data_IF_593089361524
#
_entry.id   IF_593089361524
#
_cell.length_a   1.000
_cell.length_b   1.000
_cell.length_c   1.000
_cell.angle_alpha   90.00
_cell.angle_beta   90.00
_cell.angle_gamma   90.00
#
_symmetry.space_group_name_H-M   'P 1'
#
loop_
_entity.id
_entity.type
_entity.pdbx_description
1 polymer ?
#
# COMPACT_ATOMS: atom_id res chain seq x y z
N UNK A 1 6.16 14.99 -19.86
CA UNK A 1 6.75 14.71 -19.00
C UNK A 1 5.38 13.96 -17.79
N UNK A 2 5.91 12.90 -17.17
CA UNK A 2 4.58 12.14 -16.58
C UNK A 2 4.64 12.48 -15.17
N UNK A 3 3.27 12.76 -14.42
CA UNK A 3 3.20 12.57 -12.95
C UNK A 3 2.53 11.80 -12.41
N UNK A 4 3.03 11.58 -11.31
CA UNK A 4 2.28 10.61 -10.54
C UNK A 4 1.79 11.49 -9.05
N UNK A 5 0.44 11.26 -9.09
CA UNK A 5 -0.46 11.56 -7.39
C UNK A 5 -0.09 10.39 -6.52
N UNK A 6 0.49 11.12 -5.51
CA UNK A 6 1.19 10.16 -4.37
C UNK A 6 -0.08 10.58 -3.34
N UNK A 7 -1.37 9.75 -2.70
CA UNK A 7 -1.64 9.99 -1.54
C UNK A 7 -0.59 9.56 -0.45
N UNK A 8 -0.41 9.93 0.15
CA UNK A 8 -0.11 9.78 1.61
C UNK A 8 -0.85 10.19 3.06
N UNK A 9 -1.14 9.34 3.75
CA UNK A 9 -2.40 9.82 4.87
C UNK A 9 -1.50 10.48 6.14
N UNK A 10 -0.60 10.55 6.16
CA UNK A 10 0.78 11.16 7.27
C UNK A 10 1.70 11.10 6.68
N UNK A 11 2.82 11.48 7.96
CA UNK A 11 3.91 11.17 7.34
C UNK A 11 5.10 10.54 7.52
N UNK A 12 4.14 9.30 8.39
CA UNK A 12 4.50 7.95 8.87
C UNK A 12 4.25 6.95 7.50
N UNK A 13 3.98 7.51 6.55
CA UNK A 13 3.40 6.19 5.31
C UNK A 13 3.99 7.03 4.19
N UNK A 14 5.02 7.31 3.80
CA UNK A 14 5.98 7.97 2.18
C UNK A 14 5.73 6.48 1.68
N UNK A 15 5.43 6.62 0.32
CA UNK A 15 6.07 5.77 -0.78
C UNK A 15 7.58 5.74 -0.99
N UNK A 16 8.36 5.58 -0.04
CA UNK A 16 9.47 5.16 -0.15
C UNK A 16 10.46 5.05 -1.59
N UNK A 17 10.82 3.18 -1.84
CA UNK A 17 10.83 3.11 -2.27
C UNK A 17 10.11 2.87 -3.87
N UNK A 18 9.47 2.36 -3.83
CA UNK A 18 7.47 2.93 -4.98
C UNK A 18 7.60 4.10 -5.66
N UNK A 19 7.89 5.25 -4.60
CA UNK A 19 8.33 6.42 -5.04
C UNK A 19 10.10 6.93 -6.01
N UNK A 20 10.51 6.30 -5.14
CA UNK A 20 12.05 6.49 -6.17
C UNK A 20 12.01 5.54 -7.43
N UNK A 21 11.74 4.42 -7.43
CA UNK A 21 11.39 4.21 -8.97
C UNK A 21 10.33 4.59 -9.85
N UNK A 22 9.40 5.17 -9.47
CA UNK A 22 8.72 5.89 -10.39
C UNK A 22 9.47 6.84 -10.60
N UNK A 23 9.88 7.67 -10.02
CA UNK A 23 11.26 8.70 -10.26
C UNK A 23 12.45 8.23 -11.31
N UNK A 24 12.56 6.99 -11.57
CA UNK A 24 13.44 6.72 -12.36
C UNK A 24 13.06 6.13 -13.48
N UNK A 25 11.64 6.04 -13.35
CA UNK A 25 10.91 5.68 -14.47
C UNK A 25 10.53 6.80 -15.45
N UNK A 26 10.75 7.99 -14.93
CA UNK A 26 10.59 9.10 -15.11
C UNK A 26 9.58 9.54 -14.95
N UNK A 27 8.76 9.64 -14.00
CA UNK A 27 7.74 10.40 -13.22
C UNK A 27 8.31 11.32 -12.30
N UNK A 28 7.35 12.43 -12.52
CA UNK A 28 7.35 13.71 -11.40
C UNK A 28 6.16 13.32 -10.13
N UNK A 29 6.41 13.44 -8.90
CA UNK A 29 5.74 13.36 -7.71
C UNK A 29 5.15 14.49 -7.41
N UNK A 30 4.15 14.47 -7.23
CA UNK A 30 2.97 15.13 -6.39
C UNK A 30 2.29 14.60 -5.42
N UNK A 31 2.67 14.77 -4.27
CA UNK A 31 2.66 14.22 -3.15
C UNK A 31 1.30 14.92 -2.59
N UNK A 32 0.44 14.60 -2.18
CA UNK A 32 -1.20 15.25 -1.28
C UNK A 32 -0.82 14.42 0.01
N UNK A 33 -0.47 15.12 1.19
CA UNK A 33 -1.00 14.83 2.49
C UNK A 33 -2.28 14.51 3.07
N UNK A 34 -3.16 13.73 3.33
CA UNK A 34 -4.35 13.44 3.78
C UNK A 34 -4.45 14.43 4.94
N UNK A 35 -3.49 13.96 5.99
CA UNK A 35 -3.45 14.56 7.40
C UNK A 35 -2.65 15.48 7.71
N UNK A 36 -3.09 16.40 8.17
CA UNK A 36 -1.70 17.46 8.73
C UNK A 36 -0.92 17.30 10.26
N UNK A 37 -1.61 16.71 10.92
CA UNK A 37 -1.71 16.03 12.40
C UNK A 37 -1.88 14.35 12.57
N UNK A 38 -0.90 13.40 12.26
CA UNK A 38 -0.94 12.26 12.39
C UNK A 38 -2.23 11.41 13.36
N UNK A 39 -1.79 12.61 14.65
CA UNK A 39 -3.20 11.67 15.88
C UNK A 39 -4.40 12.47 15.73
N UNK A 40 -4.67 13.50 14.90
CA UNK A 40 -5.69 14.26 14.33
C UNK A 40 -6.37 12.84 13.00
N UNK A 41 -7.57 12.44 13.27
CA UNK A 41 -7.86 11.61 11.92
C UNK A 41 -8.83 12.29 11.51
N UNK A 42 -9.11 14.00 11.77
CA UNK A 42 -10.15 14.69 11.02
C UNK A 42 -9.38 15.31 9.53
N UNK A 43 -9.89 15.01 8.01
CA UNK A 43 -9.41 15.70 7.39
C UNK A 43 -10.60 16.85 6.38
N UNK A 44 -10.47 17.80 6.14
CA UNK A 44 -11.30 18.62 5.42
C UNK A 44 -10.81 19.22 3.85
N UNK A 45 -9.53 18.36 3.59
CA UNK A 45 -8.76 19.23 2.59
C UNK A 45 -9.32 18.34 1.09
N UNK A 46 -9.57 19.13 0.21
CA UNK A 46 -10.17 18.91 -1.08
C UNK A 46 -9.13 17.98 -1.74
N UNK A 47 -9.64 16.57 -2.20
CA UNK A 47 -8.97 15.84 -2.85
C UNK A 47 -8.39 16.60 -3.86
N UNK A 48 -6.78 16.08 -4.85
CA UNK A 48 -6.85 16.42 -6.62
C UNK A 48 -7.75 15.65 -7.37
N UNK A 49 -7.79 15.97 -8.18
CA UNK A 49 -8.58 15.33 -9.44
C UNK A 49 -7.31 14.36 -9.88
N UNK A 50 -7.50 13.17 -9.13
CA UNK A 50 -6.57 12.01 -10.06
C UNK A 50 -6.69 11.68 -11.82
N UNK A 51 -7.75 12.43 -12.43
CA UNK A 51 -7.82 12.50 -13.94
C UNK A 51 -6.81 13.21 -14.49
N UNK A 52 -6.39 13.62 -14.00
CA UNK A 52 -4.73 14.95 -14.55
C UNK A 52 -3.49 14.58 -14.16
N UNK A 53 -3.99 13.13 -13.88
CA UNK A 53 -2.00 12.51 -13.74
C UNK A 53 -2.02 11.33 -14.30
N UNK A 54 -0.73 10.81 -14.71
CA UNK A 54 -0.80 9.62 -15.65
C UNK A 54 -0.61 8.31 -14.65
N UNK A 55 -0.61 8.32 -13.39
CA UNK A 55 -0.96 7.72 -12.36
C UNK A 55 -0.95 8.03 -11.00
N UNK A 56 -2.10 6.96 -10.03
CA UNK A 56 -2.36 7.03 -8.81
C UNK A 56 -1.81 6.15 -8.29
N UNK A 57 -1.21 6.55 -6.95
CA UNK A 57 -1.02 6.18 -5.90
C UNK A 57 -0.88 6.19 -4.50
N UNK A 58 -1.90 5.01 -3.99
CA UNK A 58 -1.91 5.61 -2.54
C UNK A 58 -1.16 4.43 -1.68
N UNK A 59 -0.74 5.31 -0.58
CA UNK A 59 0.03 4.68 -0.01
C UNK A 59 -0.57 3.62 1.40
N UNK A 60 0.26 3.34 2.67
CA UNK A 60 -0.14 2.47 3.76
C UNK A 60 -1.02 3.56 4.83
N UNK A 61 -1.83 3.35 5.68
CA UNK A 61 -2.12 3.71 7.14
C UNK A 61 -2.39 3.39 8.05
N UNK A 62 -2.26 3.83 9.23
CA UNK A 62 -2.26 3.34 10.86
C UNK A 62 -4.00 2.88 10.69
N UNK A 63 -4.96 3.71 10.17
CA UNK A 63 -6.34 3.45 10.32
C UNK A 63 -6.84 2.24 9.25
N UNK A 64 -7.99 1.55 9.59
CA UNK A 64 -9.06 0.91 8.95
C UNK A 64 -10.08 1.65 8.15
N UNK A 65 -9.68 1.45 6.62
CA UNK A 65 -10.87 1.81 5.79
C UNK A 65 -12.53 1.59 6.49
N UNK A 66 -12.89 0.84 7.34
CA UNK A 66 -14.23 0.81 8.07
C UNK A 66 -14.11 1.53 8.92
N UNK A 67 -13.33 2.16 9.63
CA UNK A 67 -13.50 2.60 10.71
C UNK A 67 -13.56 4.67 10.51
N UNK A 68 -15.32 4.28 9.41
CA UNK A 68 -15.80 5.88 9.90
C UNK A 68 -16.23 6.31 10.84
N UNK A 69 -16.22 6.05 12.27
CA UNK A 69 -16.32 7.01 13.31
C UNK A 69 -15.04 7.71 13.30
N UNK A 70 -13.82 7.42 12.82
CA UNK A 70 -12.30 7.99 13.14
C UNK A 70 -12.22 9.02 11.64
N UNK A 71 -12.51 7.95 10.46
CA UNK A 71 -11.62 8.92 9.01
C UNK A 71 -12.78 9.11 8.45
N UNK A 72 -14.00 8.98 8.82
CA UNK A 72 -15.63 9.58 7.93
C UNK A 72 -15.15 10.79 7.30
N UNK A 73 -14.42 11.63 7.95
CA UNK A 73 -13.96 13.07 7.18
C UNK A 73 -13.88 12.74 5.81
N UNK A 74 -13.15 11.74 4.95
CA UNK A 74 -12.32 12.04 4.41
C UNK A 74 -12.36 10.62 3.50
N UNK A 75 -12.47 9.76 3.92
CA UNK A 75 -12.34 8.19 3.26
C UNK A 75 -13.25 7.96 2.39
N UNK A 76 -14.38 7.99 2.39
CA UNK A 76 -15.45 8.33 1.18
C UNK A 76 -15.13 9.03 -0.08
N UNK A 77 -14.63 10.28 0.43
CA UNK A 77 -14.02 10.90 -0.74
C UNK A 77 -12.55 10.68 -1.28
N UNK A 78 -11.65 9.66 -0.84
CA UNK A 78 -10.83 9.14 -1.38
C UNK A 78 -11.35 8.11 -2.00
N UNK A 79 -11.97 7.35 -1.92
CA UNK A 79 -12.73 6.09 -2.35
C UNK A 79 -13.55 6.59 -3.49
N UNK A 80 -13.95 7.86 -3.39
CA UNK A 80 -14.81 8.31 -4.93
C UNK A 80 -13.71 8.45 -5.98
N UNK A 81 -12.60 8.99 -5.44
CA UNK A 81 -11.46 9.54 -6.16
C UNK A 81 -10.70 8.48 -6.85
N UNK A 82 -10.60 7.61 -6.30
CA UNK A 82 -9.91 6.02 -6.96
C UNK A 82 -10.95 5.17 -6.97
N UNK A 83 -12.72 5.47 -7.37
CA UNK A 83 -13.14 4.87 -8.56
C UNK A 83 -13.42 6.12 -9.30
N UNK A 84 -13.08 6.93 -9.38
CA UNK A 84 -13.40 7.93 -10.70
C UNK A 84 -12.27 8.39 -11.45
N UNK A 85 -11.21 7.57 -11.14
CA UNK A 85 -9.31 7.42 -11.68
C UNK A 85 -9.90 5.88 -12.50
N UNK A 86 -10.01 4.82 -11.83
CA UNK A 86 -10.38 3.85 -12.55
C UNK A 86 -10.73 3.77 -13.60
N UNK A 87 -12.16 4.48 -13.25
CA UNK A 87 -13.71 4.39 -14.52
C UNK A 87 -12.92 5.07 -15.43
N UNK A 88 -12.06 6.32 -15.26
CA UNK A 88 -11.19 7.20 -16.47
C UNK A 88 -9.91 6.37 -17.50
N UNK A 89 -9.22 5.32 -16.50
CA UNK A 89 -8.72 4.31 -16.75
C UNK A 89 -7.25 4.90 -16.25
N UNK A 90 -6.64 5.52 -15.59
CA UNK A 90 -6.03 6.37 -14.37
C UNK A 90 -5.60 4.57 -13.82
N UNK A 91 -4.12 4.32 -14.33
CA UNK A 91 -3.63 2.74 -13.99
C UNK A 91 -3.60 3.53 -11.63
N UNK A 92 -4.13 2.58 -10.89
CA UNK A 92 -4.11 2.81 -9.71
C UNK A 92 -3.27 1.99 -8.76
N UNK A 93 -1.97 2.14 -8.41
CA UNK A 93 -1.11 1.34 -7.25
C UNK A 93 -1.53 1.62 -5.92
N UNK A 94 -2.13 0.81 -5.12
CA UNK A 94 -2.85 0.80 -4.23
C UNK A 94 -1.71 0.04 -3.18
N UNK A 95 -1.03 0.39 -1.95
CA UNK A 95 -0.72 -0.27 -1.23
C UNK A 95 -0.64 -0.16 0.55
N UNK A 96 -1.06 -1.56 0.73
CA UNK A 96 -1.32 -2.34 2.35
C UNK A 96 -3.29 -1.87 2.26
N UNK A 97 -3.11 -0.48 3.00
CA UNK A 97 -4.14 0.60 3.47
C UNK A 97 -4.61 0.53 2.14
N UNK A 98 -3.65 1.73 1.01
CA UNK A 98 -4.40 1.92 -0.18
C UNK A 98 -4.64 0.83 -1.24
N UNK A 99 -4.27 -0.55 -1.19
CA UNK A 99 -4.84 -1.38 -1.52
C UNK A 99 -6.20 -1.92 -1.08
N UNK A 100 -6.98 -1.80 0.60
CA UNK A 100 -7.89 -2.14 0.70
C UNK A 100 -9.01 -0.84 0.34
N UNK A 101 -8.48 0.30 0.16
CA UNK A 101 -9.40 1.68 -0.51
C UNK A 101 -9.64 1.15 -2.02
N UNK A 102 -8.56 0.98 -2.46
CA UNK A 102 -8.90 0.51 -3.83
C UNK A 102 -9.74 -0.63 -4.04
N UNK A 103 -9.64 -1.82 -3.45
CA UNK A 103 -10.75 -3.02 -3.19
C UNK A 103 -11.89 -2.39 -2.99
N UNK A 104 -12.52 -1.52 -2.13
CA UNK A 104 -13.28 -1.02 -1.33
C UNK A 104 -14.19 -0.20 -2.70
N UNK A 105 -13.22 1.01 -3.26
CA UNK A 105 -13.73 1.53 -4.44
C UNK A 105 -14.25 0.81 -5.46
N UNK A 106 -14.02 -0.58 -5.60
CA UNK A 106 -13.86 -1.55 -7.13
C UNK A 106 -15.14 -2.66 -6.45
N UNK A 107 -15.70 -2.43 -5.33
CA UNK A 107 -16.94 -3.15 -4.99
C UNK A 107 -16.53 -4.13 -4.09
N UNK A 108 -15.31 -4.63 -4.05
CA UNK A 108 -14.76 -5.52 -2.41
C UNK A 108 -15.24 -4.58 -1.13
N UNK A 109 -14.63 -5.53 -0.28
CA UNK A 109 -14.23 -4.27 1.31
C UNK A 109 -12.64 -4.64 1.75
N UNK A 110 -12.70 -3.38 2.88
CA UNK A 110 -11.43 -4.52 3.43
C UNK A 110 -12.68 -4.89 4.62
N UNK A 111 -11.52 -5.85 5.54
CA UNK A 111 -12.48 -6.05 6.72
C UNK A 111 -10.87 -6.50 8.03
N UNK A 112 -11.17 -7.07 9.01
CA UNK A 112 -10.44 -7.74 9.89
C UNK A 112 -9.71 -9.63 9.71
N UNK A 113 -8.40 -9.81 9.73
CA UNK A 113 -7.63 -10.73 9.27
C UNK A 113 -8.15 -11.63 10.84
N UNK A 114 -8.07 -12.75 10.83
CA UNK A 114 -7.89 -13.86 11.89
C UNK A 114 -6.82 -13.50 12.60
N UNK A 115 -5.97 -13.32 11.91
CA UNK A 115 -4.09 -12.86 12.47
C UNK A 115 -3.75 -11.58 11.80
N UNK A 116 -3.05 -10.56 12.88
CA UNK A 116 -2.41 -9.76 11.95
C UNK A 116 -0.82 -10.09 11.19
N UNK A 117 -0.63 -9.96 10.23
CA UNK A 117 0.98 -9.96 9.79
C UNK A 117 1.70 -8.81 9.85
N UNK A 118 2.80 -10.05 10.53
CA UNK A 118 4.16 -8.44 10.62
C UNK A 118 5.71 -9.23 10.63
N UNK A 119 6.28 -8.48 9.84
CA UNK A 119 7.90 -8.19 9.47
C UNK A 119 7.89 -9.17 7.94
N UNK A 120 8.81 -9.93 8.09
CA UNK A 120 8.95 -10.60 6.06
C UNK A 120 8.19 -11.79 6.04
N UNK A 121 7.80 -11.79 4.90
CA UNK A 121 6.73 -13.38 4.91
C UNK A 121 6.49 -13.60 3.35
N UNK A 122 7.11 -14.80 2.99
CA UNK A 122 6.84 -15.36 2.19
C UNK A 122 5.13 -15.28 1.84
N UNK A 123 4.82 -15.31 0.21
CA UNK A 123 3.35 -15.11 -0.38
C UNK A 123 3.36 -16.51 -1.52
N UNK A 124 2.59 -16.88 -1.59
CA UNK A 124 2.10 -17.94 -2.69
C UNK A 124 1.68 -17.15 -4.04
N UNK A 125 2.62 -17.34 -5.22
CA UNK A 125 2.18 -16.16 -6.48
C UNK A 125 2.38 -16.48 -7.63
N UNK A 126 1.02 -16.22 -8.70
CA UNK A 126 0.76 -17.12 -9.33
C UNK A 126 1.85 -15.84 -10.98
N UNK A 127 2.38 -15.11 -10.53
CA UNK A 127 3.00 -14.14 -11.21
C UNK A 127 4.52 -14.32 -10.73
N UNK A 128 5.11 -14.83 -10.33
CA UNK A 128 6.81 -14.62 -9.48
C UNK A 128 7.60 -13.79 -10.32
N UNK A 129 7.62 -13.78 -11.83
CA UNK A 129 8.34 -13.10 -12.53
C UNK A 129 8.21 -11.40 -12.65
N UNK A 130 6.73 -11.09 -11.99
CA UNK A 130 6.09 -9.41 -12.05
C UNK A 130 5.81 -9.60 -10.09
N UNK A 131 5.54 -10.31 -9.56
CA UNK A 131 5.58 -10.55 -8.21
C UNK A 131 5.85 -11.59 -7.54
N UNK A 132 7.42 -11.48 -6.97
CA UNK A 132 8.29 -12.45 -6.20
C UNK A 132 7.69 -13.34 -5.35
N UNK A 133 7.90 -14.56 -4.79
CA UNK A 133 7.46 -15.03 -3.88
C UNK A 133 7.67 -14.54 -2.16
N UNK A 134 8.87 -13.39 -2.29
CA UNK A 134 9.41 -12.64 -1.57
C UNK A 134 10.32 -12.99 -0.78
N UNK A 135 10.71 -12.60 0.48
CA UNK A 135 10.25 -12.25 1.20
C UNK A 135 9.32 -10.69 1.40
N UNK A 136 7.84 -10.24 1.34
CA UNK A 136 7.78 -9.08 1.40
C UNK A 136 7.68 -8.75 2.92
N UNK A 137 7.36 -7.70 3.05
CA UNK A 137 7.70 -6.54 4.60
C UNK A 137 5.67 -6.47 4.94
N UNK A 138 4.84 -7.09 5.97
CA UNK A 138 3.83 -7.14 6.36
C UNK A 138 3.76 -6.21 7.50
N UNK A 139 2.61 -5.26 7.28
CA UNK A 139 2.14 -4.64 8.71
C UNK A 139 0.76 -4.20 8.95
N UNK A 140 0.27 -5.35 9.14
CA UNK A 140 -1.43 -5.35 8.84
C UNK A 140 -2.10 -6.03 9.88
N UNK A 141 -3.48 -5.74 10.41
CA UNK A 141 -4.20 -6.23 11.29
C UNK A 141 -5.99 -6.33 10.17
N UNK A 142 -5.91 -5.69 9.26
CA UNK A 142 -6.78 -5.57 7.77
C UNK A 142 -6.33 -6.18 6.58
N UNK A 143 -7.30 -6.65 6.09
CA UNK A 143 -7.14 -7.40 4.46
C UNK A 143 -8.15 -6.94 3.50
N UNK A 144 -8.37 -6.71 2.24
CA UNK A 144 -9.36 -6.69 1.43
C UNK A 144 -9.76 -7.31 0.72
N UNK A 145 -10.86 -8.02 0.38
CA UNK A 145 -11.73 -8.84 -0.33
C UNK A 145 -10.72 -8.05 -1.63
N UNK A 146 -10.86 -9.61 -2.96
CA UNK A 146 -10.46 -9.78 -4.32
C UNK A 146 -12.20 -8.92 -4.64
N UNK A 147 -12.09 -7.76 -5.10
CA UNK A 147 -13.15 -7.15 -6.51
C UNK A 147 -13.68 -8.62 -7.26
N UNK A 148 -15.22 -8.13 -7.35
CA UNK A 148 -15.43 -8.83 -8.47
C UNK A 148 -14.89 -8.26 -10.12
N UNK A 149 -14.33 -9.32 -10.51
CA UNK A 149 -13.90 -9.33 -11.76
C UNK A 149 -12.83 -8.91 -12.12
N UNK A 150 -11.84 -8.61 -11.02
CA UNK A 150 -10.73 -8.97 -10.19
C UNK A 150 -9.75 -9.96 -10.58
N UNK A 151 -8.50 -10.21 -11.00
CA UNK A 151 -7.60 -11.18 -10.58
C UNK A 151 -6.34 -11.41 -9.42
N UNK A 152 -6.96 -12.56 -8.68
CA UNK A 152 -6.28 -12.43 -7.51
C UNK A 152 -4.63 -13.23 -7.64
N UNK A 153 -3.12 -12.69 -7.80
CA UNK A 153 -2.21 -12.47 -8.41
C UNK A 153 -1.25 -13.60 -7.38
N UNK A 154 -1.84 -12.74 -6.02
CA UNK A 154 -0.67 -13.69 -4.53
C UNK A 154 -1.30 -13.53 -3.70
N UNK A 155 -1.10 -14.54 -2.65
CA UNK A 155 -1.43 -14.83 -1.20
C UNK A 155 -0.83 -14.92 -0.20
N UNK A 156 -1.03 -14.77 1.24
CA UNK A 156 -0.66 -15.92 2.15
C UNK A 156 -1.77 -17.01 2.90
N UNK A 157 -1.30 -17.16 3.73
CA UNK A 157 -1.86 -18.60 4.65
C UNK A 157 -3.23 -17.40 5.29
N UNK A 158 -3.10 -16.12 5.46
CA UNK A 158 -3.89 -15.41 6.12
C UNK A 158 -4.91 -14.43 5.28
N UNK A 159 -4.35 -13.87 3.92
CA UNK A 159 -4.74 -13.26 3.41
C UNK A 159 -4.23 -13.21 1.72
N UNK A 160 -5.86 -12.40 0.59
CA UNK A 160 -5.11 -12.09 -0.57
C UNK A 160 -4.13 -10.93 -0.22
N UNK A 161 -2.93 -11.55 -0.92
CA UNK A 161 -1.50 -10.47 -0.97
C UNK A 161 -1.77 -9.28 -2.17
N UNK A 162 -2.23 -9.82 -3.26
CA UNK A 162 -2.22 -8.85 -4.39
C UNK A 162 -3.08 -9.18 -5.21
N UNK A 163 -3.84 -8.57 -6.25
CA UNK A 163 -4.96 -8.70 -6.88
C UNK A 163 -4.90 -7.22 -8.43
N UNK A 164 -5.09 -7.94 -8.88
CA UNK A 164 -5.17 -6.86 -10.22
C UNK A 164 -6.41 -6.90 -11.09
N UNK A 165 -7.09 -5.74 -11.59
CA UNK A 165 -8.27 -5.07 -12.02
C UNK A 165 -8.01 -4.57 -12.82
N UNK A 166 -7.83 -4.69 -14.20
CA UNK A 166 -7.34 -3.58 -15.48
C UNK A 166 -6.22 -3.54 -15.43
N UNK A 167 -6.22 -2.62 -15.30
CA UNK A 167 -4.83 -1.71 -15.00
C UNK A 167 -4.18 -1.17 -13.43
N UNK A 168 -5.15 -1.26 -12.60
CA UNK A 168 -4.75 -1.14 -11.33
C UNK A 168 -4.25 -2.49 -10.21
N UNK A 169 -3.79 -2.14 -9.70
CA UNK A 169 -2.66 -3.38 -8.77
C UNK A 169 -2.78 -2.50 -7.34
N UNK A 170 -3.52 -3.60 -6.27
CA UNK A 170 -3.61 -3.72 -5.25
C UNK A 170 -2.33 -4.65 -4.23
N UNK A 171 -2.14 -4.08 -3.64
CA UNK A 171 -0.76 -4.69 -2.66
C UNK A 171 -1.28 -5.24 -1.12
N UNK A 172 -1.01 -6.25 -0.17
CA UNK A 172 -1.69 -6.01 1.03
C UNK A 172 0.13 -5.72 2.06
N UNK A 173 0.89 -6.39 1.51
CA UNK A 173 2.77 -6.02 1.99
C UNK A 173 2.59 -4.74 1.54
N UNK A 174 4.17 -4.44 1.64
CA UNK A 174 5.00 -2.96 1.81
C UNK A 174 5.75 -2.95 1.04
N UNK A 175 5.83 -2.81 -0.74
CA UNK A 175 6.96 -3.01 -1.69
C UNK A 175 7.94 -1.94 -1.23
N UNK A 176 7.48 -0.84 -0.49
CA UNK A 176 8.18 0.73 -0.49
C UNK A 176 9.02 0.62 0.66
N UNK A 177 8.75 -0.72 1.58
CA UNK A 177 9.88 -0.79 3.04
C UNK A 177 10.91 -0.48 2.72
N UNK A 178 11.90 0.27 3.23
CA UNK A 178 13.21 0.45 3.68
C UNK A 178 13.65 0.01 4.93
N UNK A 179 14.69 -0.28 5.49
CA UNK A 179 15.53 0.02 6.44
C UNK A 179 15.00 1.18 7.40
N UNK A 180 15.53 2.61 6.73
CA UNK A 180 14.74 3.45 7.47
C UNK A 180 12.94 3.54 8.07
N UNK A 181 12.10 3.55 6.86
CA UNK A 181 10.68 3.01 7.22
C UNK A 181 10.82 2.25 8.50
N UNK A 182 11.42 0.86 8.68
CA UNK A 182 11.25 -0.30 9.18
C UNK A 182 12.02 0.43 10.48
N UNK A 183 12.96 1.14 10.80
CA UNK A 183 13.21 1.49 11.68
C UNK A 183 12.29 2.43 12.92
N UNK A 184 11.92 3.34 12.14
CA UNK A 184 11.19 4.19 12.25
C UNK A 184 9.45 3.69 13.05
N UNK A 185 8.76 2.63 12.01
CA UNK A 185 7.27 2.26 12.56
C UNK A 185 7.55 1.46 13.47
N UNK A 186 8.94 0.67 13.71
CA UNK A 186 9.15 -0.39 15.04
C UNK A 186 9.70 0.29 15.97
N UNK A 187 10.56 1.46 16.11
CA UNK A 187 10.21 2.42 17.19
C UNK A 187 9.21 3.61 17.41
N UNK A 188 8.01 3.47 16.71
CA UNK A 188 6.86 4.09 17.04
C UNK A 188 6.10 2.73 18.02
N UNK A 189 6.01 1.75 17.53
CA UNK A 189 4.89 0.18 17.87
C UNK A 189 5.61 -0.56 18.91
N UNK A 190 7.04 -0.90 19.45
CA UNK A 190 7.86 -1.92 19.84
C UNK A 190 7.23 -1.97 20.82
N UNK A 191 6.06 -1.66 21.55
CA UNK A 191 5.40 -2.60 22.83
C UNK A 191 3.95 -3.37 22.00
N UNK A 192 3.70 -2.65 21.51
CA UNK A 192 2.69 -3.49 20.09
C UNK A 192 3.09 -4.91 19.59
N UNK A 193 4.28 -4.59 19.09
CA UNK A 193 5.10 -5.54 18.75
C UNK A 193 5.48 -6.84 19.10
N UNK A 194 5.79 -6.34 20.85
CA UNK A 194 5.88 -7.64 21.98
C UNK A 194 4.84 -7.98 21.95
N UNK A 195 3.73 -6.89 22.47
CA UNK A 195 2.33 -7.86 22.69
C UNK A 195 1.96 -9.17 21.41
N UNK A 196 2.26 -8.52 20.48
CA UNK A 196 2.14 -9.74 19.66
C UNK A 196 2.85 -11.07 19.05
N UNK A 197 4.01 -10.90 20.36
CA UNK A 197 5.10 -12.13 20.11
C UNK A 197 6.28 -11.56 19.50
N UNK A 198 6.30 -10.10 18.51
CA UNK A 198 7.48 -10.41 17.53
C UNK A 198 8.34 -9.44 18.11
N UNK A 199 9.49 -9.40 18.05
CA UNK A 199 10.93 -9.34 18.49
C UNK A 199 10.95 -7.97 17.70
N UNK A 200 10.74 -6.43 18.23
CA UNK A 200 11.25 -6.01 17.19
C UNK A 200 12.89 -5.47 16.97
N UNK A 201 13.83 -5.96 17.74
CA UNK A 201 15.06 -5.52 17.40
C UNK A 201 15.43 -6.56 16.36
N UNK A 202 15.04 -7.67 15.96
CA UNK A 202 15.10 -9.03 15.15
C UNK A 202 14.72 -8.32 14.17
N UNK A 203 13.64 -7.71 13.96
CA UNK A 203 12.33 -7.17 12.58
C UNK A 203 13.61 -6.07 12.18
N UNK A 204 13.72 -5.37 13.05
CA UNK A 204 14.63 -3.74 12.29
C UNK A 204 16.42 -4.50 11.93
N UNK A 205 16.86 -6.09 12.25
CA UNK A 205 17.97 -6.35 11.89
C UNK A 205 17.53 -7.13 10.46
N UNK A 206 16.62 -7.87 10.33
CA UNK A 206 16.17 -8.87 9.29
C UNK A 206 15.94 -7.70 8.24
N UNK A 207 15.26 -6.36 8.32
CA UNK A 207 15.07 -5.53 7.31
C UNK A 207 16.36 -4.73 6.83
N UNK A 208 17.09 -4.85 7.65
CA UNK A 208 19.28 -4.48 7.12
C UNK A 208 19.60 -5.55 6.17
N UNK A 209 19.04 -7.18 6.12
CA UNK A 209 19.70 -8.33 5.67
C UNK A 209 18.63 -7.95 4.03
N UNK A 210 17.20 -8.05 4.56
CA UNK A 210 16.54 -8.01 2.97
C UNK A 210 16.38 -6.82 2.24
N UNK A 211 16.84 -5.49 2.48
CA UNK A 211 17.08 -4.00 1.71
C UNK A 211 16.98 -4.34 0.22
N UNK A 212 18.27 -4.88 -0.02
CA UNK A 212 18.73 -4.44 -1.87
C UNK A 212 17.84 -5.65 -2.25
N UNK A 213 17.76 -6.90 -1.97
CA UNK A 213 16.28 -7.96 -2.59
C UNK A 213 15.16 -7.43 -2.92
N UNK A 214 14.80 -6.72 -2.03
CA UNK A 214 13.29 -5.88 -1.43
C UNK A 214 13.37 -4.98 -2.67
N UNK A 215 14.04 -4.09 -2.53
CA UNK A 215 14.48 -2.98 -3.59
C UNK A 215 14.27 -3.63 -4.68
N UNK A 216 15.20 -4.57 -5.49
CA UNK A 216 15.12 -5.55 -6.60
C UNK A 216 13.75 -6.05 -6.90
N UNK A 217 12.68 -6.56 -5.98
CA UNK A 217 11.37 -7.32 -5.96
C UNK A 217 10.46 -5.86 -6.20
N UNK A 218 10.63 -5.08 -5.27
CA UNK A 218 9.75 -3.70 -5.59
C UNK A 218 9.62 -3.19 -6.75
N UNK A 219 10.54 -3.25 -7.56
CA UNK A 219 11.27 -2.32 -9.03
C UNK A 219 10.99 -3.39 -9.94
N UNK A 220 10.86 -4.26 -9.95
CA UNK A 220 9.64 -5.40 -10.78
C UNK A 220 8.24 -5.56 -10.37
N UNK A 221 7.81 -5.22 -9.66
CA UNK A 221 6.32 -5.23 -9.42
C UNK A 221 6.04 -3.74 -9.66
N UNK A 222 6.61 -2.72 -9.68
CA UNK A 222 6.41 -1.36 -9.70
C UNK A 222 6.46 -1.09 -11.58
N UNK A 223 7.62 -1.99 -12.19
CA UNK A 223 7.60 -2.18 -13.83
C UNK A 223 6.67 -2.70 -13.98
N UNK A 224 5.88 -3.95 -13.61
CA UNK A 224 4.74 -4.44 -14.29
C UNK A 224 3.38 -3.84 -14.35
N UNK A 225 3.73 -3.36 -12.96
CA UNK A 225 2.51 -1.93 -13.00
C UNK A 225 2.46 -1.03 -14.26
N UNK A 226 3.83 -0.66 -13.95
CA UNK A 226 3.72 0.74 -15.27
C UNK A 226 3.67 0.01 -16.97
N UNK A 227 3.81 -1.25 -16.86
CA UNK A 227 3.78 -1.71 -18.09
C UNK A 227 2.57 -2.20 -18.63
N UNK A 228 1.60 -1.66 -17.72
CA UNK A 228 0.24 -2.30 -18.08
C UNK A 228 -0.47 -3.52 -17.42
N UNK A 229 -0.08 -3.87 -15.87
CA UNK A 229 0.00 -5.05 -15.64
C UNK A 229 -2.07 -5.26 -15.53
#
# INVERSE_FOLDING_TARGET
MKWALVIEHDEYGPAEGVGERLVERGFELEVFRVLDDPDDPISTKPFPDATDYDILVLTGSPWSVHDTDSIGSWIGREIEMVCNAHDRGVPVLGLCFGGQVLSAALGGAACRTDRPEFGWHLIDTDLPDAVAEGPWFEWHYDTFTVPEGAVEVARSDVSPQVFRIGRSVGTQFHPEMTPRLNELWVGMSADELVAHGVDPEAMVAESGVEAEQNRSRSDALVDWFLDGA
#
